data_IF_370954949810
#
_entry.id   IF_370954949810
#
_cell.length_a   1.000
_cell.length_b   1.000
_cell.length_c   1.000
_cell.angle_alpha   90.00
_cell.angle_beta   90.00
_cell.angle_gamma   90.00
#
_symmetry.space_group_name_H-M   'P 1'
#
loop_
_entity.id
_entity.type
_entity.pdbx_description
1 polymer ?
#
# COMPACT_ATOMS: atom_id res chain seq x y z
N UNK A 1 -18.24 -42.05 -27.89
CA UNK A 1 -17.91 -41.29 -26.94
C UNK A 1 -18.44 -39.96 -26.96
N UNK A 2 -19.54 -39.65 -26.19
CA UNK A 2 -20.50 -38.40 -25.99
C UNK A 2 -19.82 -37.85 -24.60
N UNK A 3 -19.23 -36.70 -24.63
CA UNK A 3 -19.35 -35.50 -23.28
C UNK A 3 -20.16 -34.51 -23.28
N UNK A 4 -21.09 -34.09 -23.12
CA UNK A 4 -22.29 -32.82 -23.09
C UNK A 4 -21.82 -32.74 -21.56
N UNK A 5 -21.21 -31.26 -22.07
CA UNK A 5 -21.16 -30.72 -20.35
C UNK A 5 -21.41 -28.97 -20.65
N UNK A 6 -22.45 -28.78 -20.02
CA UNK A 6 -22.93 -27.32 -20.15
C UNK A 6 -22.16 -26.71 -19.77
N UNK A 7 -22.39 -25.42 -20.73
CA UNK A 7 -21.57 -24.33 -20.66
C UNK A 7 -22.45 -22.97 -19.66
N UNK A 8 -22.02 -23.51 -18.53
CA UNK A 8 -23.07 -22.51 -17.30
C UNK A 8 -22.84 -20.79 -17.60
N UNK A 9 -24.08 -20.47 -17.63
CA UNK A 9 -24.02 -19.50 -17.58
C UNK A 9 -23.63 -18.33 -16.71
N UNK A 10 -22.18 -17.77 -17.17
CA UNK A 10 -21.88 -16.47 -16.34
C UNK A 10 -22.50 -15.28 -16.43
N UNK A 11 -24.00 -15.70 -16.28
CA UNK A 11 -24.72 -14.15 -16.03
C UNK A 11 -24.25 -13.59 -14.58
N UNK A 12 -23.55 -12.61 -14.04
CA UNK A 12 -23.26 -11.90 -13.42
C UNK A 12 -22.68 -10.75 -13.94
N UNK A 13 -23.45 -9.48 -13.69
CA UNK A 13 -23.52 -8.18 -14.07
C UNK A 13 -21.98 -7.34 -13.43
N UNK A 14 -20.92 -7.82 -14.05
CA UNK A 14 -19.79 -7.44 -13.72
C UNK A 14 -19.48 -5.49 -13.54
N UNK A 15 -20.13 -5.36 -12.52
CA UNK A 15 -20.65 -3.39 -12.48
C UNK A 15 -19.21 -3.57 -11.71
N UNK A 16 -18.03 -3.06 -12.12
CA UNK A 16 -17.07 -2.29 -11.56
C UNK A 16 -17.55 -1.12 -11.30
N UNK A 17 -17.45 -0.81 -9.45
CA UNK A 17 -18.32 0.32 -8.69
C UNK A 17 -16.95 0.88 -8.12
N UNK A 18 -16.95 1.83 -8.05
CA UNK A 18 -16.33 3.21 -7.10
C UNK A 18 -16.10 2.74 -5.84
N UNK A 19 -15.51 2.50 -4.85
CA UNK A 19 -15.36 2.44 -3.64
C UNK A 19 -14.83 3.11 -2.44
N UNK A 20 -13.58 3.67 -2.84
CA UNK A 20 -12.95 4.62 -1.72
C UNK A 20 -11.39 4.52 -2.40
N UNK A 21 -11.70 6.35 -2.62
CA UNK A 21 -10.42 6.75 -2.42
C UNK A 21 -9.08 6.45 -1.69
N UNK A 22 -7.84 6.34 -1.96
CA UNK A 22 -6.30 6.19 -0.53
C UNK A 22 -5.84 7.18 -0.52
N UNK A 23 -5.78 8.07 0.34
CA UNK A 23 -4.74 9.15 0.41
C UNK A 23 -4.05 9.00 1.48
N UNK A 24 -2.93 8.71 1.70
CA UNK A 24 -2.08 8.86 3.12
C UNK A 24 -1.90 10.02 3.65
N UNK A 25 -2.08 10.20 4.76
CA UNK A 25 -2.16 11.06 5.83
C UNK A 25 -0.78 11.96 5.31
N UNK A 26 -0.09 11.28 5.62
CA UNK A 26 1.07 12.79 5.03
C UNK A 26 1.70 12.63 3.81
N UNK A 27 1.00 12.11 2.79
CA UNK A 27 1.22 12.49 1.03
C UNK A 27 1.51 14.10 0.70
N UNK A 28 2.85 14.26 0.45
CA UNK A 28 2.93 15.38 -0.39
C UNK A 28 2.90 15.77 -1.87
N UNK A 29 3.16 16.57 -2.88
CA UNK A 29 3.55 16.25 -3.87
C UNK A 29 4.80 15.93 -4.38
N UNK A 30 4.95 15.31 -5.39
CA UNK A 30 6.51 14.54 -5.99
C UNK A 30 6.39 13.31 -4.72
N UNK A 31 5.96 13.31 -3.88
CA UNK A 31 6.05 11.37 -3.08
C UNK A 31 6.12 10.75 -4.05
N UNK A 32 5.53 10.51 -4.77
CA UNK A 32 5.42 9.71 -5.84
C UNK A 32 4.29 8.38 -5.06
N UNK A 33 3.48 8.86 -4.28
CA UNK A 33 2.74 7.90 -3.93
C UNK A 33 1.71 7.02 -4.83
N UNK A 34 1.92 5.46 -4.76
CA UNK A 34 1.15 4.98 -5.69
C UNK A 34 2.35 4.34 -6.85
N UNK A 35 3.49 4.62 -6.58
CA UNK A 35 4.54 3.83 -7.65
C UNK A 35 4.62 2.73 -7.70
N UNK A 36 4.17 2.03 -6.78
CA UNK A 36 4.65 0.09 -6.66
C UNK A 36 3.20 0.18 -5.34
N UNK A 37 2.88 -1.22 -6.01
CA UNK A 37 1.61 -1.58 -4.87
C UNK A 37 1.55 -3.18 -4.81
N UNK A 38 0.88 -3.73 -4.07
CA UNK A 38 0.85 -4.68 -4.00
C UNK A 38 -0.71 -5.10 -2.68
N UNK A 39 -1.49 -6.30 -3.20
CA UNK A 39 -2.66 -6.16 -2.33
C UNK A 39 -2.69 -7.48 -1.88
N UNK A 40 -3.01 -8.53 -0.78
CA UNK A 40 -3.32 -9.11 0.03
C UNK A 40 -4.81 -9.45 0.56
N UNK A 41 -5.11 -10.08 1.52
CA UNK A 41 -6.76 -10.44 2.06
C UNK A 41 -6.33 -9.65 3.33
N UNK A 42 -6.99 -8.36 3.49
CA UNK A 42 -6.71 -7.80 4.22
C UNK A 42 -5.32 -6.40 4.57
N UNK A 43 -4.71 -6.44 4.17
CA UNK A 43 -3.53 -5.93 3.86
C UNK A 43 -3.00 -5.35 2.64
N UNK A 44 -3.24 -3.98 2.10
CA UNK A 44 -2.21 -3.36 0.52
C UNK A 44 -1.40 -2.60 1.60
N UNK A 45 -0.46 -2.50 0.42
CA UNK A 45 0.86 -1.57 0.83
C UNK A 45 1.44 -0.80 -0.33
N UNK A 46 1.80 -0.27 -0.32
CA UNK A 46 1.59 1.25 -1.71
C UNK A 46 3.17 1.81 -1.32
N UNK A 47 3.74 1.93 -2.24
CA UNK A 47 5.12 2.65 -2.35
C UNK A 47 5.49 4.43 -2.86
N UNK A 48 5.65 4.71 -1.74
CA UNK A 48 6.29 6.37 -2.25
C UNK A 48 7.96 6.52 -2.49
N UNK A 49 8.59 6.15 -3.54
CA UNK A 49 10.23 6.70 -3.38
C UNK A 49 10.65 8.01 -3.43
N UNK A 50 9.23 8.92 -3.63
CA UNK A 50 10.04 10.10 -3.53
C UNK A 50 9.85 10.94 -2.23
N UNK A 51 9.42 9.59 -0.93
CA UNK A 51 8.91 10.70 0.16
C UNK A 51 10.41 10.98 0.73
N UNK A 52 9.99 11.97 1.40
CA UNK A 52 11.07 12.54 2.00
C UNK A 52 10.75 12.65 3.63
N UNK A 53 11.55 12.29 4.25
CA UNK A 53 11.60 12.05 5.61
C UNK A 53 12.27 12.59 7.06
N UNK A 54 11.52 13.10 7.92
CA UNK A 54 12.25 14.19 8.77
C UNK A 54 12.20 13.44 10.03
N UNK A 55 13.32 12.44 10.29
CA UNK A 55 13.06 12.12 11.74
C UNK A 55 13.57 12.31 12.85
N UNK A 56 12.95 12.72 14.13
CA UNK A 56 13.30 13.30 15.36
C UNK A 56 15.11 13.94 15.64
N UNK A 57 15.53 12.30 15.19
CA UNK A 57 17.18 12.64 15.57
C UNK A 57 17.99 12.72 14.77
N UNK A 58 17.57 13.25 13.63
CA UNK A 58 18.48 13.79 12.51
C UNK A 58 18.36 15.72 12.33
N UNK A 59 19.19 16.30 12.65
CA UNK A 59 19.37 18.16 11.88
C UNK A 59 18.88 18.14 10.68
N UNK A 60 19.30 17.34 9.72
CA UNK A 60 18.78 17.57 8.61
C UNK A 60 17.69 16.76 7.69
N UNK A 61 16.83 16.70 6.88
CA UNK A 61 15.42 16.15 6.45
C UNK A 61 16.48 15.49 5.28
N UNK A 62 15.91 14.07 5.19
CA UNK A 62 16.37 13.17 4.47
C UNK A 62 15.32 13.22 3.08
N UNK A 63 16.10 13.56 1.82
CA UNK A 63 15.43 13.70 0.74
C UNK A 63 15.16 12.93 0.06
N UNK A 64 14.26 12.81 -0.81
CA UNK A 64 13.78 10.90 -1.59
C UNK A 64 14.47 9.94 -0.72
N UNK A 65 13.87 9.47 0.00
CA UNK A 65 14.84 8.51 0.90
C UNK A 65 13.64 7.06 0.51
N UNK A 66 12.43 7.77 0.24
CA UNK A 66 11.20 6.57 0.17
C UNK A 66 10.22 6.12 1.14
N UNK A 67 9.06 5.91 1.07
CA UNK A 67 8.39 5.47 2.29
C UNK A 67 7.28 4.36 1.55
N UNK A 68 6.92 3.36 2.36
CA UNK A 68 6.12 2.22 1.92
C UNK A 68 4.68 2.54 3.24
N UNK A 69 3.24 2.51 2.97
CA UNK A 69 2.48 2.66 3.16
C UNK A 69 1.42 1.60 3.50
N UNK A 70 1.37 1.41 4.42
CA UNK A 70 0.58 0.12 4.76
C UNK A 70 -0.95 0.23 5.23
N UNK A 71 -1.97 -0.28 4.46
CA UNK A 71 -3.48 -0.06 4.87
C UNK A 71 -4.10 -1.67 4.97
N UNK A 72 -4.86 -1.50 5.93
CA UNK A 72 -5.43 -2.62 6.74
C UNK A 72 -6.83 -2.46 6.28
N UNK A 73 -7.75 -3.44 5.83
CA UNK A 73 -9.04 -3.59 5.20
C UNK A 73 -9.79 -4.02 6.45
N UNK A 74 -10.15 -2.99 7.62
CA UNK A 74 -10.92 -2.92 8.84
C UNK A 74 -12.33 -3.16 7.93
N UNK A 75 -13.08 -3.64 9.27
CA UNK A 75 -14.75 -3.43 8.97
C UNK A 75 -15.30 -2.05 10.13
N UNK A 76 -15.82 -1.34 9.56
CA UNK A 76 -16.16 0.03 10.00
C UNK A 76 -17.89 0.01 9.71
N UNK A 77 -18.70 0.97 10.33
CA UNK A 77 -20.11 1.26 10.32
C UNK A 77 -20.19 2.52 9.45
N UNK A 78 -20.64 2.72 8.71
CA UNK A 78 -21.36 3.89 7.60
C UNK A 78 -22.06 4.07 7.33
N UNK A 79 -22.73 4.55 7.88
CA UNK A 79 -24.59 4.67 7.38
C UNK A 79 -25.24 3.69 7.64
N UNK A 80 -24.70 3.32 9.20
CA UNK A 80 -25.56 2.22 9.96
C UNK A 80 -25.25 1.02 8.76
N UNK A 81 -24.17 0.60 8.24
CA UNK A 81 -23.63 -0.33 7.61
C UNK A 81 -22.55 -0.80 7.42
N UNK A 82 -22.05 -2.08 7.46
CA UNK A 82 -21.08 -2.68 8.09
C UNK A 82 -20.31 -2.57 6.06
N UNK A 83 -19.12 -1.97 6.42
CA UNK A 83 -17.75 -2.11 5.29
C UNK A 83 -16.78 -2.05 5.75
N UNK A 84 -16.16 -2.86 4.40
CA UNK A 84 -14.80 -3.38 4.88
C UNK A 84 -14.30 -1.60 4.09
N UNK A 85 -13.49 -1.06 4.50
CA UNK A 85 -12.47 0.10 3.94
C UNK A 85 -10.97 0.03 4.39
N UNK A 86 -10.59 0.59 3.39
CA UNK A 86 -8.51 0.80 3.20
C UNK A 86 -8.59 2.17 5.02
N UNK A 87 -7.87 1.49 5.85
CA UNK A 87 -7.55 2.44 6.24
C UNK A 87 -5.59 2.44 6.98
N UNK A 88 -5.36 3.20 6.05
CA UNK A 88 -3.73 3.77 6.79
C UNK A 88 -3.57 3.19 8.37
N UNK A 89 -2.71 1.83 8.42
CA UNK A 89 -2.26 1.25 9.75
C UNK A 89 -1.07 1.68 10.21
N UNK A 90 0.10 1.70 9.42
CA UNK A 90 1.57 2.17 9.34
C UNK A 90 2.36 2.78 7.74
N UNK A 91 3.02 3.76 8.00
CA UNK A 91 3.77 3.84 7.12
C UNK A 91 5.28 3.70 7.51
N UNK A 92 6.25 2.42 6.45
CA UNK A 92 7.37 2.45 7.21
C UNK A 92 8.27 2.99 6.32
N UNK A 93 9.52 3.79 6.79
CA UNK A 93 10.33 4.46 6.35
C UNK A 93 11.45 3.57 6.69
N UNK A 94 12.55 4.02 5.98
CA UNK A 94 14.09 2.62 6.43
C UNK A 94 14.50 3.63 7.87
N UNK A 95 14.23 2.91 8.61
CA UNK A 95 15.06 2.96 10.31
C UNK A 95 14.78 2.04 10.93
N UNK A 96 15.28 0.89 10.81
CA UNK A 96 15.64 -0.12 12.21
C UNK A 96 16.74 -0.66 12.78
N UNK A 97 18.05 -0.55 11.20
CA UNK A 97 19.21 -0.72 11.74
C UNK A 97 19.76 0.41 10.93
N UNK A 98 20.87 1.25 11.11
CA UNK A 98 22.03 1.33 10.52
C UNK A 98 22.35 1.79 9.01
N UNK A 99 21.51 2.62 8.47
CA UNK A 99 22.10 2.95 7.43
C UNK A 99 21.52 4.90 7.89
N UNK A 100 21.74 5.54 9.05
CA UNK A 100 21.80 6.83 8.80
C UNK A 100 23.40 6.82 8.80
N UNK A 101 23.66 7.63 7.81
CA UNK A 101 24.30 9.28 7.62
C UNK A 101 25.29 9.13 6.36
N UNK A 102 24.78 8.96 5.01
CA UNK A 102 25.37 8.78 3.65
C UNK A 102 24.89 9.65 2.79
N UNK A 103 23.42 10.10 2.72
CA UNK A 103 22.55 10.44 1.42
C UNK A 103 22.59 9.57 0.79
N UNK A 104 22.48 7.88 1.13
CA UNK A 104 21.78 7.20 0.23
C UNK A 104 20.56 7.26 -0.42
N UNK A 105 20.38 7.13 -1.46
CA UNK A 105 18.54 7.64 -1.85
C UNK A 105 18.44 5.77 -2.02
N UNK A 106 17.94 5.36 -0.89
CA UNK A 106 17.22 3.76 -0.74
C UNK A 106 16.43 4.06 -1.52
N UNK A 107 16.04 2.59 -2.61
CA UNK A 107 15.24 3.17 -3.31
C UNK A 107 13.47 2.36 -2.45
N UNK A 108 13.44 2.85 -1.47
CA UNK A 108 12.32 2.26 -0.80
C UNK A 108 10.96 2.09 -1.30
N UNK A 109 10.12 1.47 -1.66
CA UNK A 109 8.76 1.87 -2.77
C UNK A 109 9.66 1.90 -3.60
N UNK A 110 9.95 1.54 -4.70
CA UNK A 110 10.34 1.81 -5.62
C UNK A 110 9.81 0.50 -6.21
N UNK A 111 9.75 -0.57 -5.26
CA UNK A 111 9.31 -1.86 -5.66
C UNK A 111 8.30 -2.54 -3.91
N UNK A 112 7.38 -2.81 -4.21
CA UNK A 112 6.68 -3.42 -3.00
C UNK A 112 6.24 -5.48 -3.59
N UNK A 113 6.09 -5.95 -2.05
CA UNK A 113 5.68 -7.19 -2.91
C UNK A 113 5.28 -7.99 -1.31
N UNK A 114 4.13 -8.32 -1.04
CA UNK A 114 3.33 -8.60 -0.02
C UNK A 114 3.17 -10.56 -0.31
N UNK A 115 3.87 -11.44 0.56
CA UNK A 115 3.48 -12.52 0.55
C UNK A 115 1.91 -12.86 1.34
N UNK A 116 1.28 -14.29 1.56
CA UNK A 116 0.59 -14.09 2.00
C UNK A 116 -0.01 -14.27 3.85
N UNK A 117 1.72 -14.61 4.33
CA UNK A 117 2.16 -14.20 5.55
C UNK A 117 2.50 -12.97 5.99
N UNK A 118 2.45 -11.72 5.13
CA UNK A 118 2.45 -10.29 5.43
C UNK A 118 4.47 -10.02 5.26
N UNK A 119 5.07 -10.63 4.65
CA UNK A 119 6.11 -9.98 4.96
C UNK A 119 6.49 -9.32 3.60
N UNK A 120 7.13 -7.83 3.89
CA UNK A 120 7.08 -6.89 2.65
C UNK A 120 8.73 -7.05 2.47
N UNK A 121 8.52 -7.42 0.89
CA UNK A 121 9.73 -7.06 0.41
C UNK A 121 9.79 -5.44 0.18
N UNK A 122 10.89 -4.59 0.50
CA UNK A 122 10.90 -3.19 0.59
C UNK A 122 12.53 -2.74 -0.47
#
# INVERSE_FOLDING_TARGET
TLHSGVAGARGLANKWGFKQVITPTSATAADFFGFSLDVAPGLLVVGAPGKDVSLTNLVNKMTDVGTVYVFERNAGVVEGREQKRWTEAQHLTQTSDTAVQTGVRTRMGESVAVDGGGTTIA
#
